data_IF_583730639279
#
_entry.id   IF_583730639279
#
_cell.length_a   1.000
_cell.length_b   1.000
_cell.length_c   1.000
_cell.angle_alpha   90.00
_cell.angle_beta   90.00
_cell.angle_gamma   90.00
#
_symmetry.space_group_name_H-M   'P 1'
#
loop_
_entity.id
_entity.type
_entity.pdbx_description
1 polymer ?
#
# COMPACT_ATOMS: atom_id res chain seq x y z
N UNK A 1 -8.89 -1.73 20.91
CA UNK A 1 -7.74 -2.01 19.38
C UNK A 1 -7.02 -0.62 18.74
N UNK A 2 -5.75 -0.66 18.75
CA UNK A 2 -5.67 0.80 18.12
C UNK A 2 -4.62 -0.24 16.84
N UNK A 3 -4.72 0.33 15.80
CA UNK A 3 -4.55 -0.23 14.55
C UNK A 3 -3.76 1.29 13.52
N UNK A 4 -2.62 0.79 12.90
CA UNK A 4 -1.91 1.54 11.75
C UNK A 4 -2.74 1.60 10.54
N UNK A 5 -3.58 2.20 9.83
CA UNK A 5 -4.05 1.96 8.57
C UNK A 5 -3.86 2.91 7.33
N UNK A 6 -3.10 2.18 6.38
CA UNK A 6 -2.95 2.99 5.32
C UNK A 6 -3.89 3.03 4.07
N UNK A 7 -4.42 4.38 3.82
CA UNK A 7 -5.14 4.14 2.45
C UNK A 7 -4.17 4.80 1.38
N UNK A 8 -4.04 3.85 0.36
CA UNK A 8 -3.75 4.19 -0.50
C UNK A 8 -4.16 5.28 -1.80
N UNK A 9 -3.71 6.25 -1.84
CA UNK A 9 -4.17 7.32 -2.98
C UNK A 9 -3.52 7.45 -4.26
N UNK A 10 -4.70 8.51 -4.61
CA UNK A 10 -4.07 9.43 -6.33
C UNK A 10 -3.49 10.60 -5.38
N UNK A 11 -3.10 11.61 -6.11
CA UNK A 11 -3.12 13.23 -6.06
C UNK A 11 -3.68 13.70 -5.70
N UNK A 12 -4.97 13.38 -6.35
CA UNK A 12 -6.32 14.37 -5.80
C UNK A 12 -7.20 14.32 -4.33
N UNK A 13 -6.85 13.27 -3.73
CA UNK A 13 -7.09 12.63 -2.53
C UNK A 13 -8.00 11.65 -2.29
N UNK A 14 -7.87 10.87 -3.92
CA UNK A 14 -9.25 9.47 -3.85
C UNK A 14 -8.41 8.10 -3.60
N UNK A 15 -8.72 7.34 -3.61
CA UNK A 15 -8.82 6.01 -2.92
C UNK A 15 -8.21 5.76 -4.81
N UNK A 16 -6.99 4.74 -4.58
CA UNK A 16 -6.26 4.90 -5.92
C UNK A 16 -6.93 4.03 -6.51
N UNK A 17 -6.93 4.02 -7.74
CA UNK A 17 -7.93 2.76 -8.65
C UNK A 17 -7.01 1.60 -8.85
N UNK A 18 -5.85 1.79 -8.82
CA UNK A 18 -5.30 0.82 -9.23
C UNK A 18 -4.29 -0.67 -8.43
N UNK A 19 -3.50 -0.73 -8.43
CA UNK A 19 -2.75 -1.23 -7.44
C UNK A 19 -2.62 -0.62 -6.22
N UNK A 20 -2.57 -1.03 -5.21
CA UNK A 20 -1.81 -0.10 -4.15
C UNK A 20 -0.50 0.50 -4.51
N UNK A 21 0.44 -1.30 -4.62
CA UNK A 21 2.07 -0.82 -4.49
C UNK A 21 2.44 0.19 -5.54
N UNK A 22 1.55 0.40 -6.29
CA UNK A 22 1.73 1.94 -8.00
C UNK A 22 1.06 3.23 -7.20
N UNK A 23 0.30 3.08 -5.76
CA UNK A 23 -0.12 4.44 -5.87
C UNK A 23 0.73 5.37 -5.36
N UNK A 24 0.91 6.68 -5.67
CA UNK A 24 1.95 7.56 -4.92
C UNK A 24 1.68 7.94 -4.25
N UNK A 25 1.17 7.84 -3.25
CA UNK A 25 0.94 8.36 -1.74
C UNK A 25 -0.25 7.42 -0.55
N UNK A 26 0.35 7.08 0.40
CA UNK A 26 -0.14 6.51 1.23
C UNK A 26 -0.35 7.48 2.64
N UNK A 27 -1.95 8.05 3.04
CA UNK A 27 -2.61 8.36 3.87
C UNK A 27 -2.80 7.20 5.16
N UNK A 28 -1.70 7.78 6.38
CA UNK A 28 -1.83 6.84 7.24
C UNK A 28 -2.23 7.17 8.77
N UNK A 29 -3.38 6.39 8.96
CA UNK A 29 -4.30 6.88 10.31
C UNK A 29 -3.86 5.73 11.11
N UNK A 30 -4.03 6.64 11.57
CA UNK A 30 -4.74 5.91 13.56
C UNK A 30 -6.33 5.26 13.68
N UNK A 31 -6.60 4.06 13.88
CA UNK A 31 -7.74 3.81 13.90
C UNK A 31 -7.81 3.56 15.11
N UNK A 32 -8.93 3.81 16.22
CA UNK A 32 -9.17 3.82 17.66
C UNK A 32 -10.39 4.75 17.77
N UNK A 33 -11.04 4.01 18.73
CA UNK A 33 -12.75 3.85 19.07
C UNK A 33 -13.76 4.29 18.02
N UNK A 34 -13.13 3.56 16.90
CA UNK A 34 -14.66 3.92 15.58
C UNK A 34 -14.33 5.00 14.68
N UNK A 35 -12.52 5.42 14.62
CA UNK A 35 -12.41 6.65 14.41
C UNK A 35 -11.26 6.33 13.60
N UNK A 36 -11.08 6.97 12.25
CA UNK A 36 -9.72 7.08 11.53
C UNK A 36 -9.10 8.58 12.22
N UNK A 37 -8.12 8.53 12.54
CA UNK A 37 -7.14 9.89 12.96
C UNK A 37 -6.58 9.88 11.65
N UNK A 38 -5.77 10.83 10.90
CA UNK A 38 -4.47 10.86 9.99
C UNK A 38 -3.44 11.27 10.87
N UNK A 39 -2.57 10.83 10.87
CA UNK A 39 -1.43 11.00 11.53
C UNK A 39 -0.17 11.36 10.38
N UNK A 40 -0.14 11.10 9.38
CA UNK A 40 0.79 11.53 8.51
C UNK A 40 0.44 11.28 6.65
N UNK A 41 1.36 11.39 5.94
CA UNK A 41 1.39 11.21 4.63
C UNK A 41 2.83 10.63 3.96
N UNK A 42 2.54 9.31 3.77
CA UNK A 42 3.69 8.59 3.17
C UNK A 42 3.86 8.86 1.66
N UNK A 43 5.14 8.94 0.93
CA UNK A 43 4.84 9.10 -0.33
C UNK A 43 5.51 7.66 -0.64
N UNK A 44 5.09 7.06 -2.45
CA UNK A 44 5.69 6.17 -2.60
C UNK A 44 6.68 6.30 -3.99
N UNK A 45 7.81 6.41 -3.82
CA UNK A 45 9.19 6.27 -4.74
C UNK A 45 9.05 5.42 -6.00
N UNK A 46 8.24 4.70 -5.58
CA UNK A 46 7.15 3.02 -6.66
C UNK A 46 6.66 2.65 -7.38
N UNK A 47 5.76 4.27 -7.32
CA UNK A 47 4.43 4.71 -7.92
C UNK A 47 4.46 4.01 -9.22
N UNK A 48 5.62 4.72 -10.05
CA UNK A 48 5.90 4.19 -11.52
C UNK A 48 6.38 3.01 -11.91
N UNK A 49 6.57 2.26 -11.21
CA UNK A 49 7.71 1.36 -11.44
C UNK A 49 7.04 -0.24 -11.35
N UNK A 50 7.13 -0.53 -12.41
CA UNK A 50 6.29 -1.77 -13.48
C UNK A 50 6.35 -2.80 -12.12
N UNK A 51 5.34 -3.71 -12.36
CA UNK A 51 4.89 -5.23 -12.18
C UNK A 51 5.28 -6.48 -12.29
N UNK A 52 5.88 -5.89 -13.36
CA UNK A 52 6.80 -7.49 -14.28
C UNK A 52 7.71 -6.69 -15.60
N UNK A 53 8.62 -7.96 -15.41
CA UNK A 53 9.56 -7.63 -16.77
C UNK A 53 8.43 -8.33 -18.05
N UNK A 54 8.89 -6.63 -18.69
CA UNK A 54 8.40 -7.18 -20.00
C UNK A 54 9.26 -7.35 -20.84
N UNK A 55 9.40 -8.40 -20.96
CA UNK A 55 9.86 -9.44 -22.68
C UNK A 55 11.54 -8.81 -23.30
N UNK A 56 12.50 -9.29 -22.61
CA UNK A 56 13.24 -9.14 -24.04
C UNK A 56 14.11 -8.03 -24.33
N UNK A 57 14.51 -7.08 -23.96
CA UNK A 57 15.72 -6.70 -24.07
C UNK A 57 16.24 -6.39 -22.52
N UNK A 58 17.31 -7.46 -22.36
CA UNK A 58 18.75 -7.21 -21.88
C UNK A 58 19.47 -6.27 -22.35
N UNK A 59 18.95 -4.46 -22.41
CA UNK A 59 19.76 -3.61 -21.96
C UNK A 59 20.89 -3.52 -20.97
N UNK A 60 22.23 -4.15 -21.42
CA UNK A 60 23.11 -4.01 -20.90
C UNK A 60 23.46 -2.77 -20.11
N UNK A 61 22.45 -2.88 -18.62
CA UNK A 61 22.93 -2.20 -17.69
C UNK A 61 22.67 -2.82 -16.11
N UNK A 62 22.43 -3.77 -16.55
CA UNK A 62 22.09 -4.38 -15.29
C UNK A 62 22.84 -6.04 -14.58
N UNK A 63 24.27 -5.80 -15.04
CA UNK A 63 24.95 -7.17 -14.91
C UNK A 63 25.78 -6.92 -13.56
N UNK A 64 25.84 -6.01 -13.25
CA UNK A 64 26.41 -5.15 -11.53
C UNK A 64 25.82 -5.41 -10.27
N UNK A 65 25.04 -6.18 -9.99
CA UNK A 65 24.05 -6.81 -9.33
C UNK A 65 25.44 -7.64 -8.15
N UNK A 66 26.93 -6.97 -7.97
CA UNK A 66 27.26 -7.13 -6.51
C UNK A 66 27.40 -6.42 -5.83
N UNK A 67 26.39 -6.18 -5.01
CA UNK A 67 26.80 -4.93 -3.87
C UNK A 67 25.33 -4.69 -2.83
N UNK A 68 25.47 -5.22 -1.70
CA UNK A 68 24.54 -5.29 -0.64
C UNK A 68 24.81 -3.44 -0.53
N UNK A 69 23.68 -2.97 -1.44
CA UNK A 69 23.74 -0.86 -1.21
C UNK A 69 22.31 -0.35 -0.56
N UNK A 70 22.11 -0.24 0.51
CA UNK A 70 21.09 0.14 1.31
C UNK A 70 19.84 0.60 0.52
N UNK A 71 20.57 1.90 0.01
CA UNK A 71 20.11 3.53 -0.64
C UNK A 71 18.71 3.18 -1.60
N UNK A 72 18.97 2.40 -2.79
CA UNK A 72 18.11 2.59 -3.94
C UNK A 72 16.84 1.37 -4.09
N UNK A 73 15.68 1.78 -4.30
CA UNK A 73 14.21 0.83 -4.78
C UNK A 73 14.68 -0.06 -5.74
N UNK A 74 14.10 -1.09 -5.26
CA UNK A 74 14.18 -1.84 -6.10
C UNK A 74 13.36 -1.79 -7.49
N UNK A 75 13.36 -2.09 -8.47
CA UNK A 75 12.96 -2.56 -9.85
C UNK A 75 11.78 -2.70 -10.45
N UNK A 76 11.34 -4.20 -9.78
CA UNK A 76 10.64 -4.94 -9.78
C UNK A 76 9.80 -6.58 -8.86
N UNK A 77 8.74 -6.65 -8.97
CA UNK A 77 8.98 -7.95 -8.50
C UNK A 77 8.90 -8.10 -6.96
N UNK A 78 8.83 -9.59 -6.42
CA UNK A 78 8.78 -9.69 -5.11
C UNK A 78 9.70 -8.71 -4.20
N UNK A 79 10.92 -8.22 -4.36
CA UNK A 79 12.10 -7.13 -3.66
C UNK A 79 11.45 -5.68 -3.34
N UNK A 80 10.82 -5.61 -5.08
CA UNK A 80 9.69 -4.23 -4.75
C UNK A 80 8.88 -4.16 -3.38
N UNK A 81 7.85 -5.20 -3.31
CA UNK A 81 7.03 -5.23 -2.22
C UNK A 81 7.73 -5.68 -0.90
N UNK A 82 8.33 -5.97 -0.84
CA UNK A 82 9.70 -5.90 0.40
C UNK A 82 10.49 -4.86 0.36
N UNK A 83 11.04 -3.75 -0.05
CA UNK A 83 11.04 -2.91 -0.04
C UNK A 83 10.24 -1.40 0.09
N UNK A 84 9.13 -1.88 -0.37
CA UNK A 84 7.75 -1.09 0.37
C UNK A 84 7.22 -1.21 1.39
N UNK A 85 7.61 -2.53 1.82
CA UNK A 85 6.57 -2.88 3.17
C UNK A 85 7.58 -2.67 4.32
N UNK A 86 9.16 -2.80 4.11
CA UNK A 86 9.85 -1.74 5.25
C UNK A 86 10.56 -0.50 5.19
N UNK A 87 10.01 0.05 4.05
CA UNK A 87 10.56 1.15 4.11
C UNK A 87 9.19 2.14 4.18
N UNK A 88 8.26 2.02 3.57
CA UNK A 88 7.14 3.20 3.39
C UNK A 88 5.86 2.68 4.08
N UNK A 89 5.54 1.24 4.58
CA UNK A 89 4.98 1.00 5.02
C UNK A 89 5.19 -0.20 6.42
N UNK A 90 6.17 -0.03 7.06
CA UNK A 90 7.16 -0.74 8.10
C UNK A 90 5.59 -1.44 9.21
N UNK A 91 4.84 -0.36 9.78
CA UNK A 91 4.18 -0.22 10.88
C UNK A 91 2.94 0.08 10.99
N UNK A 92 2.29 -0.24 9.58
CA UNK A 92 0.95 -0.36 8.88
C UNK A 92 0.32 -2.36 9.23
N UNK A 93 -0.59 -2.35 9.54
CA UNK A 93 -1.69 -3.42 9.92
C UNK A 93 -2.40 -3.89 8.87
N UNK A 94 -3.04 -2.80 7.93
CA UNK A 94 -4.09 -2.89 7.31
C UNK A 94 -3.85 -1.89 6.10
N UNK A 95 -3.96 -1.94 5.20
CA UNK A 95 -4.09 -1.27 3.98
C UNK A 95 -5.26 -1.30 3.30
N UNK A 96 -6.26 -0.19 2.90
CA UNK A 96 -7.37 -0.04 2.06
C UNK A 96 -6.67 0.66 0.42
N UNK A 97 -7.45 -0.32 -0.25
CA UNK A 97 -6.99 -0.05 -1.58
C UNK A 97 -7.98 -0.14 -2.47
N UNK A 98 -7.71 0.42 -4.00
CA UNK A 98 -9.08 0.16 -5.11
C UNK A 98 -8.59 -1.56 -5.65
N UNK A 99 -7.35 -2.07 -5.25
CA UNK A 99 -6.26 -3.26 -5.96
C UNK A 99 -5.65 -3.76 -5.29
N UNK A 100 -5.07 -4.78 -5.71
CA UNK A 100 -4.05 -5.56 -5.95
C UNK A 100 -3.22 -6.34 -6.29
N UNK A 101 -2.36 -6.66 -7.49
CA UNK A 101 -1.73 -7.71 -8.07
C UNK A 101 -1.89 -8.64 -7.31
N UNK A 102 -1.40 -9.83 -7.50
CA UNK A 102 -1.34 -11.20 -7.06
C UNK A 102 -0.09 -11.18 -5.85
N UNK A 103 0.90 -10.73 -6.05
CA UNK A 103 2.00 -11.22 -6.01
C UNK A 103 2.06 -9.68 -4.88
N UNK A 104 1.93 -8.87 -4.77
CA UNK A 104 1.70 -7.69 -3.60
C UNK A 104 0.67 -8.29 -2.77
N UNK A 105 -0.33 -8.96 -3.14
CA UNK A 105 -1.76 -9.21 -2.35
C UNK A 105 -0.86 -10.16 -1.41
N UNK A 106 -0.24 -11.26 -1.92
CA UNK A 106 0.23 -12.78 -1.29
C UNK A 106 1.53 -12.38 -0.60
N UNK A 107 2.51 -11.31 -0.75
CA UNK A 107 4.11 -11.08 -0.09
C UNK A 107 2.88 -9.75 0.94
N UNK A 108 2.03 -8.84 1.22
CA UNK A 108 2.12 -8.51 2.35
C UNK A 108 0.95 -9.15 3.59
N UNK A 109 0.06 -10.05 2.67
CA UNK A 109 -0.58 -10.88 3.60
C UNK A 109 -0.02 -11.69 4.76
N UNK A 110 0.97 -12.49 3.73
CA UNK A 110 1.92 -13.27 4.71
C UNK A 110 2.56 -12.52 5.45
N UNK A 111 3.15 -10.89 5.37
CA UNK A 111 3.62 -10.27 6.44
C UNK A 111 2.19 -9.95 7.58
N UNK A 112 1.63 -10.46 7.74
CA UNK A 112 0.39 -10.46 8.93
C UNK A 112 -0.13 -8.87 8.54
N UNK A 113 -0.22 -8.23 7.23
CA UNK A 113 -0.89 -7.19 7.19
C UNK A 113 -2.43 -7.64 6.08
N UNK A 114 -3.25 -6.87 6.91
CA UNK A 114 -5.05 -7.06 6.10
C UNK A 114 -4.69 -6.25 5.03
N UNK A 115 -5.95 -6.42 4.14
CA UNK A 115 -5.58 -6.06 2.82
C UNK A 115 -7.42 -5.47 2.76
N UNK A 116 -7.75 -4.63 2.33
CA UNK A 116 -9.51 -3.98 2.41
C UNK A 116 -9.52 -3.38 0.80
N UNK A 117 -10.10 -4.11 0.06
CA UNK A 117 -10.78 -3.20 -1.03
C UNK A 117 -11.76 -2.32 -1.20
N UNK A 118 -11.84 -0.82 -2.16
CA UNK A 118 -12.95 -0.66 -2.22
C UNK A 118 -12.84 0.03 -3.53
N UNK A 119 -13.82 0.72 -4.00
CA UNK A 119 -14.19 1.55 -5.40
C UNK A 119 -13.26 2.47 -5.05
N UNK A 120 -12.75 3.53 -5.88
CA UNK A 120 -12.59 4.54 -5.84
C UNK A 120 -13.37 5.75 -5.30
N UNK A 121 -12.93 6.34 -4.07
CA UNK A 121 -13.89 6.75 -3.24
C UNK A 121 -13.03 8.10 -2.82
N UNK A 122 -13.51 9.90 -3.14
CA UNK A 122 -13.06 10.23 -1.87
C UNK A 122 -12.61 10.07 -0.68
N UNK A 123 -11.34 10.35 0.01
CA UNK A 123 -11.12 9.81 1.04
C UNK A 123 -11.92 10.20 2.49
N UNK A 124 -12.27 11.51 2.57
CA UNK A 124 -13.37 12.43 3.26
C UNK A 124 -14.81 11.26 3.62
N UNK A 125 -15.25 10.86 2.01
CA UNK A 125 -16.34 9.59 2.08
C UNK A 125 -15.82 8.42 3.08
N UNK A 126 -15.24 8.02 2.40
CA UNK A 126 -14.44 6.42 3.38
C UNK A 126 -13.96 6.91 4.67
N UNK A 127 -13.45 8.13 5.49
CA UNK A 127 -13.23 8.34 6.66
C UNK A 127 -15.02 8.35 7.26
N UNK A 128 -15.45 9.11 6.66
CA UNK A 128 -17.21 9.39 6.98
C UNK A 128 -18.14 8.07 7.08
N UNK A 129 -17.47 7.27 6.32
CA UNK A 129 -18.20 5.86 6.23
C UNK A 129 -17.63 5.08 7.36
N UNK A 130 -16.50 4.86 7.34
CA UNK A 130 -15.67 3.97 8.31
C UNK A 130 -16.59 4.57 9.74
N UNK A 131 -16.69 5.98 10.25
CA UNK A 131 -17.56 6.53 11.16
C UNK A 131 -18.85 5.98 11.75
N UNK A 132 -19.51 5.95 10.40
CA UNK A 132 -21.00 5.91 10.77
C UNK A 132 -21.45 4.44 10.76
N UNK A 133 -20.23 3.75 9.90
CA UNK A 133 -20.36 1.58 10.08
C UNK A 133 -19.27 1.59 10.87
N UNK A 134 -18.91 1.59 11.51
CA UNK A 134 -18.35 1.00 12.71
C UNK A 134 -18.21 -0.48 13.04
N UNK A 135 -19.58 -0.64 13.56
CA UNK A 135 -19.47 -2.38 13.12
C UNK A 135 -19.00 -3.22 12.07
N UNK A 136 -19.68 -2.67 11.01
CA UNK A 136 -19.25 -3.39 9.92
C UNK A 136 -17.75 -3.44 9.65
N UNK A 137 -17.01 -2.19 9.74
CA UNK A 137 -15.81 -1.91 9.45
C UNK A 137 -14.69 -2.47 10.18
N UNK A 138 -15.51 -2.78 11.70
CA UNK A 138 -14.76 -3.70 12.96
C UNK A 138 -14.52 -5.12 12.53
N UNK A 139 -15.79 -5.56 11.63
CA UNK A 139 -15.85 -6.92 11.31
C UNK A 139 -15.00 -6.77 10.02
N UNK A 140 -15.18 -6.20 8.97
CA UNK A 140 -14.11 -6.47 8.09
C UNK A 140 -12.21 -6.48 8.46
N UNK A 141 -12.97 -5.28 9.80
CA UNK A 141 -11.34 -5.60 10.34
C UNK A 141 -10.61 -6.84 11.23
N UNK A 142 -11.72 -7.94 11.02
CA UNK A 142 -11.60 -9.23 12.22
C UNK A 142 -11.70 -10.26 11.03
N UNK A 143 -11.95 -10.34 9.75
CA UNK A 143 -12.18 -11.23 8.52
C UNK A 143 -10.83 -11.42 8.11
#
# INVERSE_FOLDING_TARGET
MELKIAVAVDKDGVVFPGHFAHAPLYRIYKYSNGRLELVEERRNPLGDVPDLDHGHHVSRLNTDFEGESPEAPPAHGLPKYQWLRSRVLPDVSVVIAGGACQTSYRYFTSEGVKLLFTDPVDVETLEAYVTQNREEFEQALRE
#
